data_IF_550814881427
#
_entry.id   IF_550814881427
#
_cell.length_a   1.000
_cell.length_b   1.000
_cell.length_c   1.000
_cell.angle_alpha   90.00
_cell.angle_beta   90.00
_cell.angle_gamma   90.00
#
_symmetry.space_group_name_H-M   'P 1'
#
loop_
_entity.id
_entity.type
_entity.pdbx_description
1 polymer ?
#
# COMPACT_ATOMS: atom_id res chain seq x y z
N UNK A 1 19.04 9.32 -6.26
CA UNK A 1 17.80 8.20 -6.95
C UNK A 1 18.18 9.82 -8.62
N UNK A 2 18.04 10.88 -8.24
CA UNK A 2 17.82 12.09 -9.36
C UNK A 2 18.58 11.97 -10.50
N UNK A 3 20.21 11.75 -9.80
CA UNK A 3 20.75 11.82 -10.73
C UNK A 3 20.71 10.69 -12.17
N UNK A 4 19.61 9.41 -11.45
CA UNK A 4 20.07 8.69 -12.54
C UNK A 4 18.47 7.99 -13.34
N UNK A 5 17.13 8.24 -12.53
CA UNK A 5 16.17 8.91 -12.92
C UNK A 5 15.12 9.69 -12.41
N UNK A 6 14.14 10.12 -13.34
CA UNK A 6 12.91 10.85 -12.86
C UNK A 6 12.38 10.52 -11.94
N UNK A 7 11.80 10.93 -10.91
CA UNK A 7 11.20 10.21 -9.90
C UNK A 7 10.24 11.23 -9.54
N UNK A 8 8.74 11.09 -9.66
CA UNK A 8 7.27 11.36 -8.93
C UNK A 8 6.99 10.52 -7.95
N UNK A 9 6.56 11.11 -6.76
CA UNK A 9 5.72 10.60 -5.89
C UNK A 9 3.85 11.38 -5.92
N UNK A 10 3.40 9.76 -5.95
CA UNK A 10 2.11 9.78 -5.73
C UNK A 10 1.60 9.66 -4.29
N UNK A 11 0.83 10.30 -4.03
CA UNK A 11 0.60 10.38 -2.40
C UNK A 11 -0.97 11.46 -2.00
N UNK A 12 -1.41 10.85 -0.67
CA UNK A 12 -2.45 11.68 -0.45
C UNK A 12 -2.33 13.09 -0.13
N UNK A 13 -3.32 13.74 0.54
CA UNK A 13 -3.15 15.34 0.59
C UNK A 13 -3.50 14.89 2.42
N UNK A 14 -3.27 13.52 3.16
CA UNK A 14 -3.25 13.75 4.40
C UNK A 14 -1.60 13.56 5.08
N UNK A 15 -1.54 13.63 5.79
CA UNK A 15 -0.75 14.40 7.27
C UNK A 15 -0.66 12.88 7.88
N UNK A 16 -1.73 12.63 8.42
CA UNK A 16 -1.90 11.12 9.65
C UNK A 16 -2.04 10.43 9.02
N UNK A 17 -1.93 9.36 10.02
CA UNK A 17 -2.44 7.83 9.32
C UNK A 17 -3.32 7.58 10.14
N UNK A 18 -3.98 8.26 11.64
CA UNK A 18 -5.17 7.79 12.10
C UNK A 18 -6.01 8.13 11.44
N UNK A 19 -6.60 9.55 11.01
CA UNK A 19 -7.60 9.79 10.13
C UNK A 19 -7.34 10.31 9.23
N UNK A 20 -6.25 10.10 8.32
CA UNK A 20 -6.50 10.86 6.53
C UNK A 20 -7.12 11.77 6.62
N UNK A 21 -7.44 12.64 6.93
CA UNK A 21 -7.93 13.92 7.07
C UNK A 21 -6.47 14.99 6.43
N UNK A 22 -7.23 15.65 5.30
CA UNK A 22 -6.23 16.08 4.13
C UNK A 22 -5.94 17.60 4.76
N UNK A 23 -4.44 17.48 4.73
CA UNK A 23 -3.67 18.88 5.42
C UNK A 23 -2.98 19.58 4.49
N UNK A 24 -2.60 18.94 3.52
CA UNK A 24 -1.60 19.29 2.00
C UNK A 24 -2.74 19.92 0.95
N UNK A 25 -2.41 21.04 0.52
CA UNK A 25 -3.24 21.13 -0.85
C UNK A 25 -3.15 20.01 -1.75
N UNK A 26 -4.47 20.16 -2.58
CA UNK A 26 -3.93 18.83 -3.47
C UNK A 26 -3.21 19.37 -4.99
N UNK A 27 -2.54 18.61 -5.66
CA UNK A 27 -1.81 18.75 -6.68
C UNK A 27 -0.70 18.96 -7.31
N UNK A 28 0.36 19.54 -8.44
CA UNK A 28 1.71 19.22 -8.18
C UNK A 28 2.29 20.03 -6.93
N UNK A 29 3.64 19.74 -6.43
CA UNK A 29 4.88 20.23 -5.49
C UNK A 29 6.10 19.86 -6.31
N UNK A 30 7.09 20.68 -6.15
CA UNK A 30 8.50 20.12 -6.29
C UNK A 30 9.13 20.50 -5.29
N UNK A 31 9.89 19.48 -4.41
CA UNK A 31 10.61 19.12 -3.11
C UNK A 31 11.58 18.94 -3.65
N UNK A 32 12.99 19.27 -3.41
CA UNK A 32 14.31 18.61 -3.64
C UNK A 32 14.71 17.90 -5.06
N UNK A 33 14.06 18.36 -5.97
CA UNK A 33 14.00 17.72 -7.39
C UNK A 33 13.07 16.55 -7.60
N UNK A 34 12.45 16.43 -6.57
CA UNK A 34 11.47 15.42 -6.67
C UNK A 34 10.22 15.99 -7.12
N UNK A 35 9.10 15.55 -8.51
CA UNK A 35 7.44 16.26 -8.32
C UNK A 35 7.10 15.32 -6.71
N UNK A 36 6.04 16.03 -6.35
CA UNK A 36 5.26 15.14 -5.53
C UNK A 36 3.58 15.48 -6.08
N UNK A 37 3.00 14.99 -6.01
CA UNK A 37 1.33 14.75 -6.80
C UNK A 37 0.78 14.49 -5.52
N UNK A 38 -0.64 15.30 -5.00
CA UNK A 38 -1.62 14.86 -4.18
C UNK A 38 -2.30 14.91 -4.45
N UNK A 39 -2.97 14.14 -3.81
CA UNK A 39 -4.50 13.74 -4.10
C UNK A 39 -5.47 13.66 -3.19
N UNK A 40 -6.51 14.27 -2.90
CA UNK A 40 -7.20 14.06 -1.65
C UNK A 40 -8.02 12.97 -1.15
N UNK A 41 -8.40 12.70 -0.09
CA UNK A 41 -8.78 11.43 -0.07
C UNK A 41 -10.29 11.54 -0.21
N UNK A 42 -10.82 10.70 -0.47
CA UNK A 42 -11.97 10.43 -0.48
C UNK A 42 -13.31 11.15 0.27
N UNK A 43 -12.66 10.58 1.83
CA UNK A 43 -13.03 11.23 2.96
C UNK A 43 -12.32 11.03 4.49
N UNK A 44 -12.10 11.40 5.39
CA UNK A 44 -11.38 11.33 6.12
C UNK A 44 -11.76 9.36 6.68
N UNK A 45 -11.14 9.41 7.85
CA UNK A 45 -11.35 7.62 8.27
C UNK A 45 -12.40 8.29 9.83
N UNK A 46 -13.20 7.48 9.75
CA UNK A 46 -13.81 7.71 11.30
C UNK A 46 -13.33 6.63 11.99
N UNK A 47 -12.70 6.80 13.32
CA UNK A 47 -11.44 6.72 13.86
C UNK A 47 -12.27 5.14 14.66
N UNK A 48 -13.73 5.64 15.26
CA UNK A 48 -14.65 5.11 16.59
C UNK A 48 -15.02 3.87 15.61
N UNK A 49 -15.99 4.14 14.21
CA UNK A 49 -16.14 3.24 13.72
C UNK A 49 -15.34 1.86 12.94
N UNK A 50 -13.67 2.24 12.71
CA UNK A 50 -13.09 1.71 12.36
C UNK A 50 -12.51 0.30 13.42
N UNK A 51 -12.28 1.10 14.44
CA UNK A 51 -11.72 0.30 16.01
C UNK A 51 -12.79 -0.88 16.05
N UNK A 52 -13.79 -0.46 16.22
CA UNK A 52 -14.41 -1.32 16.38
C UNK A 52 -15.12 -2.08 15.05
N UNK A 53 -15.05 -1.74 13.89
CA UNK A 53 -14.72 -3.08 12.58
C UNK A 53 -13.62 -3.71 13.03
N UNK A 54 -12.59 -3.17 13.40
CA UNK A 54 -11.04 -4.39 13.36
C UNK A 54 -11.65 -4.95 14.95
N UNK A 55 -11.81 -4.83 15.73
CA UNK A 55 -12.38 -5.67 16.86
C UNK A 55 -13.55 -6.67 16.88
N UNK A 56 -14.33 -6.35 15.97
CA UNK A 56 -15.38 -6.96 15.35
C UNK A 56 -14.27 -8.14 14.20
N UNK A 57 -14.14 -7.39 13.15
CA UNK A 57 -13.21 -8.42 12.33
C UNK A 57 -12.21 -9.64 12.67
N UNK A 58 -11.87 -8.75 13.80
CA UNK A 58 -10.31 -9.28 14.32
C UNK A 58 -11.08 -10.71 15.06
N UNK A 59 -12.37 -10.50 15.82
CA UNK A 59 -12.51 -11.85 16.95
C UNK A 59 -13.29 -12.99 15.76
N UNK A 60 -13.86 -12.64 14.74
CA UNK A 60 -14.73 -13.39 13.94
C UNK A 60 -13.64 -13.81 12.34
N UNK A 61 -12.02 -13.61 12.70
CA UNK A 61 -11.07 -13.69 11.73
C UNK A 61 -11.53 -14.92 10.48
N UNK A 62 -11.33 -16.12 11.16
CA UNK A 62 -11.35 -17.50 10.30
C UNK A 62 -12.85 -17.09 10.12
N UNK A 63 -13.78 -16.88 9.50
CA UNK A 63 -14.97 -16.74 8.63
C UNK A 63 -15.52 -15.33 8.63
N UNK A 64 -14.20 -14.20 8.71
CA UNK A 64 -14.51 -13.73 7.46
C UNK A 64 -13.96 -13.35 6.19
N UNK A 65 -15.11 -12.92 5.26
CA UNK A 65 -15.23 -13.53 3.41
C UNK A 65 -14.09 -12.48 3.28
N UNK A 66 -13.62 -12.55 2.03
CA UNK A 66 -13.10 -11.41 1.70
C UNK A 66 -13.71 -9.72 1.36
N UNK A 67 -14.73 -9.89 0.73
CA UNK A 67 -15.50 -8.90 0.86
C UNK A 67 -15.53 -8.17 2.35
N UNK A 68 -15.81 -9.05 3.56
CA UNK A 68 -15.36 -8.19 4.94
C UNK A 68 -14.22 -7.47 4.77
N UNK A 69 -13.21 -7.98 4.41
CA UNK A 69 -11.84 -8.02 4.38
C UNK A 69 -11.50 -6.70 3.81
N UNK A 70 -12.34 -6.54 2.06
CA UNK A 70 -11.86 -5.51 1.57
C UNK A 70 -12.84 -4.36 2.31
N UNK A 71 -13.87 -4.20 2.71
CA UNK A 71 -14.25 -3.47 3.31
C UNK A 71 -14.16 -2.85 4.50
N UNK A 72 -13.34 -3.53 5.30
CA UNK A 72 -12.13 -3.13 6.52
C UNK A 72 -10.64 -2.49 5.57
N UNK A 73 -10.63 -3.01 4.55
CA UNK A 73 -9.58 -2.57 3.72
C UNK A 73 -9.70 -0.73 3.33
N UNK A 74 -11.10 -0.74 3.07
CA UNK A 74 -11.80 0.52 2.48
C UNK A 74 -11.64 1.55 3.87
N UNK A 75 -12.58 0.96 4.97
CA UNK A 75 -12.30 1.57 5.91
C UNK A 75 -11.34 2.25 7.06
N UNK A 76 -10.04 0.90 6.39
CA UNK A 76 -8.57 1.62 6.95
C UNK A 76 -8.46 2.88 5.96
N UNK A 77 -8.35 2.52 5.00
CA UNK A 77 -7.88 3.40 3.35
C UNK A 77 -6.76 3.85 3.77
N UNK A 78 -6.15 4.82 3.36
CA UNK A 78 -6.52 6.17 2.91
C UNK A 78 -7.40 5.80 1.19
N UNK A 79 -8.72 6.13 1.14
CA UNK A 79 -9.47 5.71 -0.05
C UNK A 79 -8.84 7.32 -0.83
N UNK A 80 -8.39 7.52 -1.98
CA UNK A 80 -8.75 8.13 -2.95
C UNK A 80 -8.40 7.74 -4.54
N UNK A 81 -10.10 7.87 -4.77
CA UNK A 81 -10.58 7.58 -6.04
C UNK A 81 -9.74 8.37 -6.92
N UNK A 82 -9.69 9.52 -6.66
CA UNK A 82 -7.96 10.57 -7.88
C UNK A 82 -7.24 10.02 -7.96
N UNK A 83 -6.79 9.50 -6.64
CA UNK A 83 -5.12 8.66 -7.22
C UNK A 83 -5.09 7.46 -7.96
N UNK A 84 -6.21 6.54 -7.42
CA UNK A 84 -6.46 5.04 -8.26
C UNK A 84 -6.76 5.59 -9.92
N UNK A 85 -7.63 6.25 -10.16
CA UNK A 85 -8.16 6.90 -11.03
C UNK A 85 -6.59 7.24 -11.90
N UNK A 86 -5.90 8.05 -11.27
CA UNK A 86 -4.83 9.00 -12.27
C UNK A 86 -3.57 7.61 -12.59
N UNK A 87 -3.51 6.57 -11.27
CA UNK A 87 -2.97 5.31 -11.89
C UNK A 87 -2.58 4.64 -12.81
N UNK A 88 -4.88 4.27 -13.19
CA UNK A 88 -5.00 3.28 -14.33
C UNK A 88 -4.41 4.25 -15.56
N UNK A 89 -5.06 5.40 -15.60
CA UNK A 89 -4.74 6.68 -16.72
C UNK A 89 -3.65 6.59 -17.34
N UNK A 90 -2.60 7.09 -15.97
CA UNK A 90 -1.18 7.17 -16.56
C UNK A 90 -0.30 5.91 -16.44
N UNK A 91 -0.53 4.80 -16.42
CA UNK A 91 0.03 3.82 -15.84
C UNK A 91 1.36 3.32 -17.49
N UNK A 92 1.20 3.72 -18.66
CA UNK A 92 2.05 4.27 -19.31
C UNK A 92 3.28 5.14 -19.25
N UNK A 93 2.75 6.28 -18.90
CA UNK A 93 4.05 7.07 -19.04
C UNK A 93 4.78 7.17 -17.35
N UNK A 94 5.23 5.74 -16.78
CA UNK A 94 5.50 5.16 -15.97
C UNK A 94 6.44 4.23 -16.29
N UNK A 95 7.62 4.25 -15.95
CA UNK A 95 8.19 2.69 -16.23
C UNK A 95 8.43 1.73 -15.24
N UNK A 96 8.24 2.30 -14.34
CA UNK A 96 8.16 1.55 -12.54
C UNK A 96 6.86 2.02 -11.48
N UNK A 97 6.31 1.41 -10.95
CA UNK A 97 5.39 1.72 -9.86
C UNK A 97 6.58 1.44 -8.61
N UNK A 98 6.63 2.22 -7.95
CA UNK A 98 7.09 1.28 -6.09
C UNK A 98 5.94 1.73 -5.01
N UNK A 99 5.56 0.86 -4.74
CA UNK A 99 4.70 0.54 -3.66
C UNK A 99 5.33 0.50 -2.28
N UNK A 100 5.11 1.52 -1.25
CA UNK A 100 5.71 1.37 0.40
C UNK A 100 4.26 1.17 1.14
N UNK A 101 4.60 -0.38 2.07
CA UNK A 101 3.13 -0.65 3.36
C UNK A 101 2.51 -1.55 2.69
N UNK A 102 1.90 -2.71 2.59
CA UNK A 102 0.99 -3.64 2.28
C UNK A 102 0.04 -3.32 2.45
N UNK A 103 -0.51 -2.50 4.16
CA UNK A 103 -1.63 -2.49 4.65
C UNK A 103 -1.95 -1.27 4.30
N UNK A 104 -1.98 -0.59 3.13
CA UNK A 104 -3.25 0.48 2.78
C UNK A 104 -3.65 0.36 2.22
N UNK A 105 -5.06 1.05 1.48
CA UNK A 105 -6.07 0.74 0.83
C UNK A 105 -5.54 1.32 -1.01
N UNK A 106 -4.76 2.32 -0.57
CA UNK A 106 -3.89 2.90 -1.74
C UNK A 106 -2.73 1.72 -3.05
N UNK A 107 -2.23 0.89 -1.27
CA UNK A 107 -1.37 -0.23 -2.13
C UNK A 107 -2.08 -1.46 -2.73
N UNK A 108 -3.02 -2.01 -1.79
CA UNK A 108 -4.50 -2.97 -1.88
C UNK A 108 -5.15 -2.76 -3.40
N UNK A 109 -5.83 -1.67 -4.02
CA UNK A 109 -6.54 -1.22 -4.76
C UNK A 109 -5.79 -0.78 -5.50
N UNK A 110 -4.47 -0.06 -5.43
CA UNK A 110 -3.89 0.21 -6.98
C UNK A 110 -2.59 -0.35 -7.23
N UNK A 111 -1.96 -1.24 -6.56
CA UNK A 111 -1.07 -2.29 -7.40
C UNK A 111 -1.57 -2.58 -8.09
N UNK A 112 -3.34 -3.71 -8.62
CA UNK A 112 -3.22 -4.02 -9.66
C UNK A 112 -3.59 -3.54 -10.67
N UNK A 113 -3.92 -2.13 -10.80
CA UNK A 113 -3.94 -1.20 -11.45
C UNK A 113 -2.80 -1.16 -12.40
N UNK A 114 -1.59 -1.31 -12.13
CA UNK A 114 -0.15 -1.16 -12.85
C UNK A 114 0.71 -2.28 -12.17
N UNK A 115 -0.08 -3.89 -11.96
CA UNK A 115 0.86 -4.81 -11.51
C UNK A 115 1.86 -5.10 -12.36
N UNK A 116 1.98 -4.78 -13.71
CA UNK A 116 2.77 -5.08 -15.24
C UNK A 116 4.35 -4.22 -14.59
N UNK A 117 4.12 -3.16 -14.09
CA UNK A 117 4.80 -2.40 -14.20
C UNK A 117 5.83 -2.01 -12.26
N UNK A 118 4.82 -2.90 -11.61
CA UNK A 118 4.49 -2.54 -10.05
C UNK A 118 5.79 -3.18 -9.12
N UNK A 119 6.23 -2.57 -7.86
CA UNK A 119 7.12 -3.36 -7.36
C UNK A 119 7.07 -2.73 -5.80
N UNK A 120 6.88 -3.84 -4.82
CA UNK A 120 6.47 -3.89 -3.57
C UNK A 120 7.47 -3.25 -2.49
N UNK A 121 7.48 -2.83 -1.75
CA UNK A 121 8.41 -2.61 -0.35
C UNK A 121 7.12 -3.10 0.54
N UNK A 122 7.02 -4.04 1.41
CA UNK A 122 5.87 -4.61 2.34
C UNK A 122 5.90 -4.23 3.24
N UNK A 123 6.82 -3.59 4.23
CA UNK A 123 7.03 -3.66 5.14
C UNK A 123 6.10 -4.20 6.24
N UNK A 124 6.02 -5.67 6.20
CA UNK A 124 4.93 -6.37 6.39
C UNK A 124 5.94 -6.90 8.35
N UNK A 125 4.89 -7.23 9.15
CA UNK A 125 5.12 -7.20 10.43
C UNK A 125 4.03 -8.71 10.81
N UNK A 126 4.38 -9.28 11.93
CA UNK A 126 3.32 -10.35 12.30
C UNK A 126 2.53 -9.68 12.95
N UNK A 127 1.48 -9.43 12.23
CA UNK A 127 0.07 -8.55 12.66
C UNK A 127 -0.92 -9.34 11.90
N UNK A 128 -2.21 -9.64 13.06
CA UNK A 128 -3.44 -10.46 12.67
C UNK A 128 -3.61 -10.27 11.15
N UNK A 129 -3.86 -8.76 10.89
CA UNK A 129 -4.56 -8.51 9.25
C UNK A 129 -3.40 -9.05 8.15
N UNK A 130 -2.47 -9.66 8.28
CA UNK A 130 -1.53 -10.04 7.33
C UNK A 130 -1.91 -11.78 6.71
N UNK A 131 -2.96 -12.34 8.14
CA UNK A 131 -3.57 -13.44 7.94
C UNK A 131 -4.75 -13.44 6.88
N UNK A 132 -5.31 -12.24 6.47
CA UNK A 132 -6.42 -11.88 6.09
C UNK A 132 -6.39 -12.56 4.71
N UNK A 133 -7.36 -13.43 4.01
CA UNK A 133 -7.38 -14.19 3.17
C UNK A 133 -7.33 -13.36 1.37
N UNK A 134 -7.56 -11.98 1.62
CA UNK A 134 -6.95 -11.04 0.65
C UNK A 134 -5.37 -10.89 0.06
N UNK A 135 -4.43 -11.47 0.75
CA UNK A 135 -3.16 -11.29 0.73
C UNK A 135 -2.93 -12.73 -0.44
N UNK A 136 -3.90 -13.76 -0.10
CA UNK A 136 -3.19 -15.06 -0.33
C UNK A 136 -3.09 -15.27 -2.46
N UNK A 137 -3.11 -14.29 -2.81
CA UNK A 137 -2.71 -13.99 -4.36
C UNK A 137 -2.06 -12.84 -4.31
N UNK A 138 -2.61 -11.44 -3.78
CA UNK A 138 -1.91 -10.09 -3.49
C UNK A 138 0.07 -10.00 -3.76
N UNK A 139 0.76 -10.98 -2.76
CA UNK A 139 1.78 -10.84 -2.87
C UNK A 139 2.93 -11.17 -4.07
N UNK A 140 1.85 -12.02 -5.10
CA UNK A 140 2.39 -12.32 -6.09
C UNK A 140 1.95 -11.73 -7.62
N UNK A 141 1.64 -10.36 -7.18
CA UNK A 141 0.67 -9.41 -8.23
C UNK A 141 2.07 -8.38 -8.29
N UNK A 142 2.99 -8.19 -8.09
CA UNK A 142 4.11 -7.13 -7.93
C UNK A 142 5.08 -8.16 -8.84
N UNK A 143 5.95 -7.53 -9.98
CA UNK A 143 6.88 -7.74 -10.46
C UNK A 143 7.92 -8.63 -9.60
N UNK A 144 8.05 -7.84 -8.08
CA UNK A 144 9.14 -8.13 -7.14
C UNK A 144 9.03 -7.28 -5.98
N UNK A 145 9.40 -8.37 -4.90
CA UNK A 145 9.25 -7.53 -3.54
C UNK A 145 10.57 -7.35 -3.27
N UNK A 146 10.82 -6.19 -2.44
CA UNK A 146 11.62 -5.10 -2.11
C UNK A 146 11.64 -4.90 -0.04
N UNK A 147 12.45 -6.23 -0.13
CA UNK A 147 12.19 -6.95 1.80
C UNK A 147 13.42 -5.25 2.44
N UNK A 148 12.53 -5.11 3.55
CA UNK A 148 13.65 -4.24 4.36
C UNK A 148 14.65 -4.91 5.60
N UNK A 149 14.06 -6.06 5.88
CA UNK A 149 15.08 -7.05 6.59
C UNK A 149 14.87 -8.81 6.58
N UNK A 150 16.24 -9.25 6.24
CA UNK A 150 16.16 -10.67 5.86
C UNK A 150 14.87 -11.51 6.70
N UNK A 151 14.29 -10.89 8.11
CA UNK A 151 13.22 -11.79 8.81
C UNK A 151 12.20 -11.74 8.01
N UNK A 152 11.51 -10.40 7.33
CA UNK A 152 10.30 -9.64 7.00
C UNK A 152 10.72 -10.88 5.81
N UNK A 153 11.60 -11.04 5.11
CA UNK A 153 11.54 -12.19 3.72
C UNK A 153 10.93 -13.68 3.83
N UNK A 154 11.55 -13.89 5.07
CA UNK A 154 11.67 -15.01 5.51
C UNK A 154 10.14 -15.11 6.56
N UNK A 155 9.51 -14.46 6.96
CA UNK A 155 7.98 -14.38 7.23
C UNK A 155 7.07 -14.20 6.28
N UNK A 156 7.57 -13.84 5.45
CA UNK A 156 6.00 -13.68 4.18
C UNK A 156 6.39 -14.88 2.92
N UNK A 157 8.04 -15.74 2.46
CA UNK A 157 8.14 -16.78 2.54
C UNK A 157 6.84 -18.06 3.77
N UNK A 158 7.38 -17.80 4.45
CA UNK A 158 6.76 -19.07 4.91
C UNK A 158 5.10 -18.64 5.27
N UNK A 159 4.57 -17.56 5.09
CA UNK A 159 2.99 -17.02 5.18
C UNK A 159 2.58 -17.46 3.84
N UNK A 160 3.19 -17.46 2.63
CA UNK A 160 2.60 -17.25 0.82
C UNK A 160 3.38 -18.68 0.43
N UNK A 161 3.43 -19.67 1.21
CA UNK A 161 4.21 -20.77 0.34
C UNK A 161 4.11 -21.40 -0.71
N UNK A 162 2.82 -20.79 -1.12
CA UNK A 162 2.30 -21.33 -2.55
C UNK A 162 2.56 -20.32 -3.83
N UNK A 163 3.54 -19.32 -3.21
CA UNK A 163 3.99 -18.07 -3.81
C UNK A 163 5.35 -17.99 -4.00
N UNK A 164 6.26 -17.82 -5.33
CA UNK A 164 7.20 -17.65 -5.52
C UNK A 164 7.37 -16.23 -5.11
N UNK A 165 8.09 -15.49 -4.24
CA UNK A 165 8.44 -14.23 -3.20
C UNK A 165 9.77 -13.77 -3.93
N UNK A 166 10.51 -12.93 -5.07
CA UNK A 166 11.61 -12.96 -5.43
C UNK A 166 11.88 -11.79 -5.23
N UNK A 167 12.94 -10.54 -4.42
CA UNK A 167 13.65 -9.46 -4.48
C UNK A 167 14.90 -9.45 -3.68
N UNK A 168 15.17 -8.52 -3.49
CA UNK A 168 16.57 -7.98 -2.65
C UNK A 168 15.94 -7.55 -1.36
N UNK A 169 16.80 -7.77 0.41
CA UNK A 169 16.63 -7.16 0.83
C UNK A 169 17.53 -6.04 1.02
N UNK A 170 17.21 -4.87 1.19
CA UNK A 170 17.59 -3.36 1.03
C UNK A 170 17.97 -2.18 2.42
N UNK A 171 17.77 -3.21 3.22
CA UNK A 171 17.86 -2.66 4.80
C UNK A 171 18.36 -1.49 4.63
N UNK A 172 16.62 -0.17 4.96
CA UNK A 172 16.79 0.47 4.85
C UNK A 172 17.09 1.47 6.48
N UNK A 173 18.17 1.16 6.50
CA UNK A 173 19.02 1.98 8.19
C UNK A 173 18.78 3.16 7.98
N UNK A 174 18.49 4.22 8.81
CA UNK A 174 18.58 5.94 8.78
C UNK A 174 20.54 6.02 9.35
N UNK A 175 21.04 6.36 8.09
CA UNK A 175 22.15 6.82 9.16
C UNK A 175 21.73 8.61 9.06
#
# INVERSE_FOLDING_TARGET
>A
MSKHWETELLTTCALDYTTWEDHYPPGLQEAGGTIIRRFPVDQPRDVETFNRLSSELHARQAEATLADQEQWMRAQGPMSSALLSYLEDNREEYDAFIFFGYLYATTYFGLPLVQRKAFLAPLAHDEWTIYFTMWDRFFALPQRLIFNTPFEREFLERRFLDQQLDGPVIAVGIE
#
